data_IF_950327947332
#
_entry.id   IF_950327947332
#
_cell.length_a   1.000
_cell.length_b   1.000
_cell.length_c   1.000
_cell.angle_alpha   90.00
_cell.angle_beta   90.00
_cell.angle_gamma   90.00
#
_symmetry.space_group_name_H-M   'P 1'
#
loop_
_entity.id
_entity.type
_entity.pdbx_description
1 polymer ?
#
# COMPACT_ATOMS: atom_id res chain seq x y z
N UNK A 1 -17.86 -38.65 -20.79
CA UNK A 1 -16.92 -38.15 -21.63
C UNK A 1 -17.31 -36.47 -21.56
N UNK A 2 -18.59 -36.18 -21.78
CA UNK A 2 -19.00 -35.03 -22.08
C UNK A 2 -18.68 -34.34 -21.31
N UNK A 3 -19.41 -34.66 -19.64
CA UNK A 3 -19.63 -33.69 -18.69
C UNK A 3 -17.82 -33.56 -18.40
N UNK A 4 -16.82 -34.51 -18.28
CA UNK A 4 -15.48 -34.25 -18.38
C UNK A 4 -15.44 -32.62 -18.96
N UNK A 5 -15.30 -32.67 -20.64
CA UNK A 5 -14.81 -31.88 -21.31
C UNK A 5 -15.84 -30.67 -21.14
N UNK A 6 -16.89 -30.36 -20.23
CA UNK A 6 -17.27 -29.48 -19.63
C UNK A 6 -16.78 -28.81 -18.79
N UNK A 7 -16.20 -30.00 -17.42
CA UNK A 7 -15.62 -29.19 -16.49
C UNK A 7 -14.15 -28.72 -16.69
N UNK A 8 -13.93 -29.10 -17.88
CA UNK A 8 -12.33 -28.66 -18.52
C UNK A 8 -12.70 -26.92 -18.84
N UNK A 9 -13.66 -26.86 -19.20
CA UNK A 9 -14.01 -25.49 -20.17
C UNK A 9 -14.02 -24.73 -19.01
N UNK A 10 -14.90 -24.89 -17.86
CA UNK A 10 -15.14 -24.41 -16.82
C UNK A 10 -14.04 -23.79 -16.07
N UNK A 11 -12.92 -24.80 -16.04
CA UNK A 11 -12.03 -24.09 -15.20
C UNK A 11 -10.87 -23.54 -16.32
N UNK A 12 -11.09 -23.81 -17.45
CA UNK A 12 -10.36 -22.45 -18.56
C UNK A 12 -10.59 -21.12 -18.23
N UNK A 13 -12.13 -21.05 -18.34
CA UNK A 13 -12.69 -19.42 -17.76
C UNK A 13 -12.23 -19.55 -16.69
N UNK A 14 -12.54 -20.11 -15.30
CA UNK A 14 -12.01 -19.37 -13.87
C UNK A 14 -10.70 -19.25 -14.25
N UNK A 15 -9.54 -19.77 -15.03
CA UNK A 15 -8.31 -19.50 -15.16
C UNK A 15 -7.77 -18.30 -15.58
N UNK A 16 -8.79 -18.10 -16.76
CA UNK A 16 -8.60 -16.67 -17.57
C UNK A 16 -9.46 -15.41 -16.53
N UNK A 17 -10.37 -15.87 -15.55
CA UNK A 17 -10.61 -14.75 -15.21
C UNK A 17 -9.98 -14.39 -13.93
N UNK A 18 -8.88 -15.16 -13.39
CA UNK A 18 -8.02 -15.26 -12.24
C UNK A 18 -6.66 -14.59 -12.65
N UNK A 19 -6.70 -14.54 -14.20
CA UNK A 19 -5.02 -14.25 -14.72
C UNK A 19 -5.06 -12.80 -14.79
N UNK A 20 -5.71 -11.80 -13.69
CA UNK A 20 -5.64 -10.91 -13.67
C UNK A 20 -3.68 -10.23 -13.45
N UNK A 21 -3.64 -9.16 -14.37
CA UNK A 21 -1.91 -8.73 -13.91
C UNK A 21 -2.05 -8.55 -12.62
N UNK A 22 -1.35 -9.12 -11.80
CA UNK A 22 -0.28 -8.81 -10.30
C UNK A 22 0.48 -8.01 -10.90
N UNK A 23 0.59 -6.86 -9.81
CA UNK A 23 1.94 -7.06 -9.15
C UNK A 23 2.42 -6.32 -7.81
N UNK A 24 3.67 -6.42 -7.81
CA UNK A 24 4.23 -6.53 -6.66
C UNK A 24 4.40 -4.78 -6.05
N UNK A 25 3.96 -4.43 -5.13
CA UNK A 25 4.41 -2.46 -4.28
C UNK A 25 5.45 -3.38 -3.69
N UNK A 26 6.08 -2.48 -3.31
CA UNK A 26 7.72 -2.80 -1.94
C UNK A 26 7.53 -1.26 -1.60
N UNK A 27 7.98 -1.20 -0.65
CA UNK A 27 7.99 0.29 0.47
C UNK A 27 9.17 -0.43 1.68
N UNK A 28 9.45 0.58 2.52
CA UNK A 28 9.89 0.74 3.57
C UNK A 28 9.42 2.17 4.11
N UNK A 29 8.71 2.36 5.02
CA UNK A 29 8.31 3.40 6.15
C UNK A 29 9.49 3.48 7.04
N UNK A 30 9.65 4.48 7.39
CA UNK A 30 10.90 4.84 7.77
C UNK A 30 10.50 6.31 8.53
N UNK A 31 11.63 6.78 9.76
CA UNK A 31 11.28 8.11 10.58
C UNK A 31 12.03 9.18 9.81
N UNK A 32 11.75 9.99 10.20
CA UNK A 32 12.19 11.31 9.53
C UNK A 32 13.86 11.49 9.68
N UNK A 33 14.26 10.39 10.88
CA UNK A 33 15.61 10.90 11.39
C UNK A 33 16.25 9.67 11.14
N UNK A 34 15.88 8.68 10.35
CA UNK A 34 16.61 7.16 10.98
C UNK A 34 16.13 6.55 9.50
N UNK A 35 17.08 5.32 8.75
CA UNK A 35 16.62 4.75 7.83
C UNK A 35 16.19 2.96 7.81
N UNK A 36 15.75 2.92 9.38
CA UNK A 36 15.21 2.42 9.76
C UNK A 36 14.06 1.46 9.66
N UNK A 37 13.44 0.62 9.23
CA UNK A 37 12.12 0.25 9.16
C UNK A 37 10.94 0.62 10.43
N UNK A 38 9.85 1.15 10.15
CA UNK A 38 9.45 1.51 11.54
C UNK A 38 8.02 -0.65 11.14
N UNK A 39 8.88 -0.92 12.35
CA UNK A 39 8.76 -2.28 12.36
C UNK A 39 7.26 -2.34 12.90
N UNK A 40 6.21 -3.17 12.78
CA UNK A 40 5.18 -3.37 13.04
C UNK A 40 3.53 -2.78 12.64
N UNK A 41 4.19 -1.36 11.40
CA UNK A 41 3.29 -0.56 10.57
C UNK A 41 2.29 -1.37 10.05
N UNK A 42 0.90 -0.49 10.11
CA UNK A 42 0.17 -1.95 9.32
C UNK A 42 0.14 -1.17 8.12
N UNK A 43 0.33 -1.66 6.93
CA UNK A 43 0.17 -0.34 5.38
C UNK A 43 -1.01 -1.81 4.93
N UNK A 44 -1.99 -0.66 4.32
CA UNK A 44 -3.27 -0.93 3.91
C UNK A 44 -3.41 -0.47 1.97
N UNK A 45 -3.73 -1.37 1.33
CA UNK A 45 -4.03 -0.83 0.07
C UNK A 45 -5.80 -1.01 -0.10
N UNK A 46 -6.27 0.52 -0.39
CA UNK A 46 -7.51 -0.30 -0.37
C UNK A 46 -7.94 0.35 -1.96
N UNK A 47 -8.85 -0.16 -2.39
CA UNK A 47 -9.23 -0.12 -3.72
C UNK A 47 -10.23 0.99 -3.98
N UNK A 48 -9.61 1.75 -5.05
CA UNK A 48 -10.54 2.90 -5.52
C UNK A 48 -12.13 2.64 -6.15
N UNK A 49 -11.85 1.68 -6.34
CA UNK A 49 -13.05 0.77 -7.62
C UNK A 49 -14.65 0.04 -6.56
N UNK A 50 -13.66 -0.72 -5.87
CA UNK A 50 -14.45 -1.01 -4.07
C UNK A 50 -13.57 -1.18 -2.94
N UNK A 51 -14.65 -0.10 -2.18
CA UNK A 51 -13.67 -0.10 -0.59
C UNK A 51 -13.66 -1.24 0.42
N UNK A 52 -14.50 -2.39 -0.12
CA UNK A 52 -14.43 -3.60 0.63
C UNK A 52 -13.17 -4.46 0.04
N UNK A 53 -12.53 -4.12 -0.95
CA UNK A 53 -11.28 -4.82 -1.44
C UNK A 53 -10.03 -3.76 -1.15
N UNK A 54 -9.46 -4.65 0.37
CA UNK A 54 -8.17 -3.93 0.88
C UNK A 54 -6.98 -5.22 1.53
N UNK A 55 -6.04 -4.75 0.80
CA UNK A 55 -4.75 -5.95 0.66
C UNK A 55 -3.82 -5.11 2.24
N UNK A 56 -3.80 -5.72 3.33
CA UNK A 56 -3.26 -5.16 4.59
C UNK A 56 -1.75 -6.39 4.46
N UNK A 57 -0.58 -5.17 5.15
CA UNK A 57 0.94 -5.82 5.48
C UNK A 57 1.08 -5.61 6.76
N UNK A 58 2.10 -6.19 7.42
CA UNK A 58 2.76 -5.81 8.65
C UNK A 58 4.05 -5.19 7.80
N UNK A 59 4.62 -4.26 8.36
CA UNK A 59 6.06 -4.47 8.41
C UNK A 59 7.44 -5.04 8.87
N UNK A 60 7.52 -5.66 8.30
CA UNK A 60 8.75 -6.33 8.73
C UNK A 60 10.76 -5.71 8.73
N UNK A 61 11.34 -5.80 9.15
CA UNK A 61 13.05 -5.53 9.16
C UNK A 61 12.91 -4.92 7.48
N UNK A 62 12.70 -5.48 6.81
CA UNK A 62 13.06 -5.57 5.33
C UNK A 62 11.71 -4.41 4.44
N UNK A 63 10.95 -3.61 4.96
CA UNK A 63 9.92 -3.22 4.94
C UNK A 63 8.66 -3.99 4.75
N UNK A 64 7.48 -3.52 3.60
CA UNK A 64 6.56 -4.27 3.28
C UNK A 64 6.57 -4.71 1.86
N UNK A 65 5.86 -5.88 0.93
CA UNK A 65 6.02 -6.41 -0.35
C UNK A 65 4.28 -6.60 0.27
N UNK A 66 3.67 -6.30 -1.50
CA UNK A 66 2.12 -6.50 -1.21
C UNK A 66 2.27 -6.91 -2.70
N UNK A 67 1.16 -7.72 -3.08
CA UNK A 67 1.08 -8.71 -4.31
C UNK A 67 -0.33 -8.30 -4.32
N UNK A 68 -0.96 -7.09 -5.71
CA UNK A 68 -2.11 -6.90 -5.72
C UNK A 68 -2.47 -6.79 -6.84
N UNK A 69 -4.02 -6.90 -7.82
CA UNK A 69 -3.89 -6.81 -9.03
C UNK A 69 -3.79 -5.24 -9.50
N UNK A 70 -3.65 -5.01 -10.45
CA UNK A 70 -3.45 -3.28 -11.22
C UNK A 70 -4.59 -2.41 -10.87
N UNK A 71 -4.41 -1.42 -10.77
CA UNK A 71 -5.56 -0.58 -10.71
C UNK A 71 -5.32 0.48 -9.86
N UNK A 72 -5.80 1.23 -9.22
CA UNK A 72 -6.02 2.67 -8.54
C UNK A 72 -6.55 1.93 -7.12
N UNK A 73 -5.54 2.92 -6.31
CA UNK A 73 -5.37 2.76 -4.72
C UNK A 73 -5.38 3.47 -3.87
N UNK A 74 -5.84 3.44 -2.69
CA UNK A 74 -5.47 4.73 -1.60
C UNK A 74 -4.81 3.80 -0.76
N UNK A 75 -3.23 3.69 -0.27
CA UNK A 75 -2.37 3.60 0.71
C UNK A 75 -2.34 4.51 1.38
N UNK A 76 -2.53 3.80 2.73
CA UNK A 76 -2.42 4.43 3.97
C UNK A 76 -1.62 3.31 4.68
N UNK A 77 -0.42 4.16 5.70
CA UNK A 77 0.14 3.47 6.63
C UNK A 77 0.04 4.10 8.06
N UNK A 78 -0.62 3.22 9.26
CA UNK A 78 -0.64 3.19 10.10
C UNK A 78 0.44 2.90 11.43
N UNK A 79 0.83 3.40 12.34
CA UNK A 79 2.32 3.09 13.45
C UNK A 79 1.89 3.64 14.15
N UNK A 80 2.09 3.11 15.46
CA UNK A 80 1.76 3.84 16.64
C UNK A 80 2.60 4.63 17.11
N UNK A 81 2.74 6.10 17.62
CA UNK A 81 3.17 7.81 17.90
C UNK A 81 3.52 8.33 16.45
N UNK A 82 3.24 7.64 15.42
CA UNK A 82 3.13 8.60 14.32
C UNK A 82 1.91 8.64 13.26
N UNK A 83 1.69 9.71 12.69
CA UNK A 83 0.64 10.41 11.71
C UNK A 83 0.14 9.31 10.84
N UNK A 84 -0.70 8.82 10.61
CA UNK A 84 -1.19 8.24 9.14
C UNK A 84 -0.52 8.65 7.88
N UNK A 85 -0.01 8.10 7.48
CA UNK A 85 0.70 8.20 6.07
C UNK A 85 -0.75 7.89 5.08
N UNK A 86 -1.03 8.46 3.49
CA UNK A 86 -2.02 8.11 3.14
C UNK A 86 -1.69 8.90 1.73
N UNK A 87 -1.40 7.83 0.61
CA UNK A 87 -1.21 8.44 -0.68
C UNK A 87 -2.11 7.80 -1.67
N UNK A 88 -2.48 8.42 -2.73
CA UNK A 88 -3.57 8.01 -4.05
C UNK A 88 -2.02 7.49 -4.81
N UNK A 89 -2.48 5.90 -5.04
CA UNK A 89 -1.10 5.22 -6.02
C UNK A 89 -1.89 4.52 -7.13
N UNK A 90 -1.09 4.88 -8.66
CA UNK A 90 -1.69 3.99 -9.73
C UNK A 90 -1.06 3.09 -9.61
N UNK A 91 -1.15 1.39 -9.74
CA UNK A 91 -0.41 0.39 -9.74
C UNK A 91 -0.99 -0.32 -11.46
N UNK A 92 -0.01 0.16 -12.24
CA UNK A 92 -0.15 -0.27 -13.42
C UNK A 92 1.48 -0.64 -14.70
N UNK A 93 2.19 -0.89 -13.01
CA UNK A 93 3.48 -1.87 -13.25
C UNK A 93 3.56 -3.19 -12.62
N UNK A 94 4.16 -4.29 -13.27
CA UNK A 94 4.65 -5.73 -12.76
C UNK A 94 5.46 -5.00 -10.88
N UNK A 95 6.27 -4.49 -11.16
CA UNK A 95 7.03 -4.37 -9.82
C UNK A 95 7.17 -2.63 -9.61
N UNK A 96 6.40 -2.20 -8.29
CA UNK A 96 6.72 -0.60 -8.21
C UNK A 96 7.36 -0.66 -6.89
N UNK A 97 8.11 0.31 -6.73
CA UNK A 97 9.16 0.37 -5.25
C UNK A 97 8.99 1.64 -4.78
N UNK A 98 8.40 1.91 -4.02
CA UNK A 98 7.80 2.98 -3.38
C UNK A 98 9.02 3.49 -2.95
N UNK A 99 10.35 2.97 -2.32
CA UNK A 99 11.10 3.05 -1.79
C UNK A 99 11.52 3.72 -0.03
N UNK A 100 11.72 4.55 0.19
CA UNK A 100 11.63 5.02 1.28
C UNK A 100 9.93 5.77 1.67
N UNK A 101 9.99 5.39 2.41
CA UNK A 101 8.57 6.18 2.71
C UNK A 101 8.14 6.89 4.07
N UNK A 102 9.03 8.45 4.08
CA UNK A 102 8.97 9.05 5.19
C UNK A 102 7.82 9.25 6.11
N UNK A 103 7.94 8.75 7.43
CA UNK A 103 6.23 8.65 8.44
C UNK A 103 7.06 9.89 9.41
N UNK A 104 6.05 10.94 9.63
CA UNK A 104 6.07 11.78 10.39
C UNK A 104 5.44 11.23 12.13
N UNK A 105 6.34 11.50 13.35
CA UNK A 105 5.66 11.65 14.29
C UNK A 105 4.85 12.67 14.65
N UNK A 106 3.45 12.87 15.45
CA UNK A 106 2.48 13.71 15.96
C UNK A 106 3.34 15.04 16.25
N UNK A 107 4.35 14.75 17.24
CA UNK A 107 4.61 16.04 17.38
C UNK A 107 6.08 16.91 16.51
N UNK A 108 6.20 16.16 15.28
CA UNK A 108 6.93 16.61 14.10
C UNK A 108 5.73 17.36 13.17
N UNK A 109 4.61 17.04 13.25
CA UNK A 109 3.61 17.11 12.39
C UNK A 109 3.19 18.63 13.39
N UNK A 110 2.85 18.66 14.61
CA UNK A 110 2.29 19.97 15.32
C UNK A 110 3.82 20.78 15.13
N UNK A 111 4.51 20.68 15.17
CA UNK A 111 5.73 21.18 14.85
C UNK A 111 5.68 22.17 13.10
N UNK A 112 5.93 21.28 12.45
CA UNK A 112 5.48 21.76 11.28
C UNK A 112 4.45 22.36 11.11
N UNK A 113 3.09 22.57 12.11
CA UNK A 113 1.87 23.16 11.65
C UNK A 113 1.87 24.12 12.24
N UNK A 114 2.52 24.24 13.29
CA UNK A 114 3.73 25.77 13.80
C UNK A 114 3.76 26.77 13.11
N UNK A 115 5.16 25.89 12.09
CA UNK A 115 5.99 27.05 11.59
C UNK A 115 4.85 27.44 10.48
N UNK A 116 3.77 26.43 10.00
CA UNK A 116 3.21 27.14 8.92
C UNK A 116 2.37 28.28 8.93
N UNK A 117 2.02 28.37 10.51
CA UNK A 117 1.04 29.68 10.93
C UNK A 117 1.97 30.52 11.04
N UNK A 118 2.82 30.55 11.38
CA UNK A 118 4.00 31.65 11.99
C UNK A 118 4.43 32.37 10.28
N UNK A 119 4.66 31.71 9.18
CA UNK A 119 4.43 31.65 7.79
C UNK A 119 3.55 32.42 7.34
N UNK A 120 2.04 32.21 7.37
CA UNK A 120 0.57 32.58 7.46
C UNK A 120 0.61 34.21 8.05
N UNK A 121 1.21 34.15 9.03
CA UNK A 121 0.61 35.61 9.85
C UNK A 121 2.17 36.51 9.83
N UNK A 122 2.85 36.21 8.76
CA UNK A 122 3.64 37.44 8.35
C UNK A 122 3.07 37.91 6.80
#
# INVERSE_FOLDING_TARGET
MKKIISTLMLLAVATTALAQELSAVTGIPVPKKSAEPIIGALVTFTSEWDSDLKYQRKVDANGFRVVLPRGGYVLTIDAAGYESFQQEIEVDLPNIDLDLIVMLTTEQVAERDAKRKKRAQR
#
